data_IF_945098914090
#
_entry.id   IF_945098914090
#
_cell.length_a   1.000
_cell.length_b   1.000
_cell.length_c   1.000
_cell.angle_alpha   90.00
_cell.angle_beta   90.00
_cell.angle_gamma   90.00
#
_symmetry.space_group_name_H-M   'P 1'
#
loop_
_entity.id
_entity.type
_entity.pdbx_description
1 polymer ?
#
# COMPACT_ATOMS: atom_id res chain seq x y z
N UNK A 1 -2.12 -31.08 -43.10
CA UNK A 1 -1.05 -30.22 -44.05
C UNK A 1 -0.26 -29.41 -43.20
N UNK A 2 1.11 -30.14 -43.91
CA UNK A 2 2.33 -29.37 -43.10
C UNK A 2 3.09 -28.38 -44.64
N UNK A 3 3.41 -27.45 -43.35
CA UNK A 3 4.32 -26.61 -44.70
C UNK A 3 5.55 -26.15 -43.59
N UNK A 4 6.46 -26.64 -43.40
CA UNK A 4 7.72 -26.32 -44.10
C UNK A 4 8.46 -25.00 -43.81
N UNK A 5 9.66 -25.54 -43.33
CA UNK A 5 10.78 -24.21 -42.88
C UNK A 5 11.17 -23.44 -44.21
N UNK A 6 11.53 -22.38 -44.13
CA UNK A 6 12.98 -21.90 -44.90
C UNK A 6 13.92 -21.34 -44.03
N UNK A 7 15.43 -21.69 -44.40
CA UNK A 7 16.27 -21.38 -43.71
C UNK A 7 17.21 -20.36 -44.82
N UNK A 8 18.00 -19.52 -43.92
CA UNK A 8 19.23 -18.54 -44.28
C UNK A 8 19.15 -17.86 -44.84
N UNK A 9 19.85 -16.66 -45.12
CA UNK A 9 21.24 -16.44 -44.93
C UNK A 9 21.77 -15.25 -44.52
N UNK A 10 23.18 -15.33 -43.98
CA UNK A 10 24.01 -13.93 -43.39
C UNK A 10 23.97 -12.69 -44.41
N UNK A 11 24.27 -11.76 -43.71
CA UNK A 11 25.61 -10.86 -43.24
C UNK A 11 25.77 -9.81 -43.18
N UNK A 12 26.65 -8.50 -43.20
CA UNK A 12 27.66 -8.69 -42.30
C UNK A 12 27.83 -7.48 -41.58
N UNK A 13 29.25 -7.64 -41.05
CA UNK A 13 29.61 -6.74 -39.86
C UNK A 13 30.62 -5.66 -40.48
N UNK A 14 31.08 -4.32 -38.71
CA UNK A 14 32.45 -3.71 -38.88
C UNK A 14 31.61 -2.13 -39.45
N UNK A 15 31.95 -0.98 -38.62
CA UNK A 15 33.00 -0.98 -37.95
C UNK A 15 33.07 0.17 -36.87
N UNK A 16 34.10 0.30 -35.71
CA UNK A 16 34.38 0.55 -34.76
C UNK A 16 34.58 2.47 -35.38
N UNK A 17 34.56 3.60 -34.69
CA UNK A 17 35.15 5.29 -34.02
C UNK A 17 34.37 5.48 -33.18
N UNK A 18 34.65 5.96 -31.95
CA UNK A 18 35.70 6.63 -31.15
C UNK A 18 35.49 8.24 -31.25
N UNK A 19 34.57 9.43 -30.77
CA UNK A 19 35.20 9.38 -29.34
C UNK A 19 34.74 10.63 -28.51
N UNK A 20 35.03 11.32 -27.73
CA UNK A 20 35.14 12.14 -27.14
C UNK A 20 33.57 13.50 -27.16
N UNK A 21 33.07 14.10 -26.12
CA UNK A 21 33.29 15.01 -25.27
C UNK A 21 32.15 15.00 -24.32
N UNK A 22 31.63 15.08 -23.08
CA UNK A 22 32.61 16.26 -22.35
C UNK A 22 31.52 18.11 -22.12
N UNK A 23 30.43 17.40 -21.78
CA UNK A 23 29.45 18.82 -21.57
C UNK A 23 28.49 18.86 -20.50
N UNK A 24 29.26 19.28 -19.26
CA UNK A 24 28.39 19.14 -18.38
C UNK A 24 27.41 21.02 -18.64
N UNK A 25 26.05 20.60 -18.49
CA UNK A 25 24.88 22.20 -18.37
C UNK A 25 25.48 23.02 -17.42
N UNK A 26 26.28 24.14 -17.57
CA UNK A 26 26.51 25.14 -16.78
C UNK A 26 25.49 25.25 -16.08
N UNK A 27 25.31 25.56 -14.93
CA UNK A 27 24.38 26.52 -14.32
C UNK A 27 24.49 28.04 -14.61
N UNK A 28 23.14 28.99 -15.19
CA UNK A 28 23.40 29.82 -15.19
C UNK A 28 22.15 30.42 -14.45
N UNK A 29 22.57 31.32 -13.30
CA UNK A 29 21.42 31.79 -12.56
C UNK A 29 20.10 32.90 -13.37
N UNK A 30 19.21 33.02 -12.67
CA UNK A 30 18.16 34.22 -12.84
C UNK A 30 17.29 34.45 -14.21
N UNK A 31 15.97 34.22 -14.10
CA UNK A 31 15.03 35.05 -14.22
C UNK A 31 13.65 34.09 -13.88
N UNK A 32 13.23 34.84 -13.15
CA UNK A 32 12.10 34.57 -12.10
C UNK A 32 10.69 34.00 -12.86
N UNK A 33 10.05 33.23 -11.86
CA UNK A 33 8.69 32.58 -12.06
C UNK A 33 8.13 31.67 -10.94
N UNK A 34 7.82 31.64 -9.77
CA UNK A 34 7.05 30.74 -9.05
C UNK A 34 7.61 29.34 -9.23
N UNK A 35 8.73 28.93 -8.62
CA UNK A 35 9.14 27.69 -8.34
C UNK A 35 7.98 26.58 -7.81
N UNK A 36 7.47 26.23 -8.20
CA UNK A 36 6.37 24.77 -7.99
C UNK A 36 7.50 23.84 -8.17
N UNK A 37 7.76 23.47 -6.61
CA UNK A 37 8.39 22.21 -6.14
C UNK A 37 7.85 21.48 -6.84
N UNK A 38 8.65 20.86 -8.17
CA UNK A 38 8.02 19.15 -8.30
C UNK A 38 8.10 18.52 -7.22
N UNK A 39 6.72 18.44 -6.67
CA UNK A 39 6.55 17.21 -5.55
C UNK A 39 6.62 16.16 -5.95
N UNK A 40 7.83 15.28 -5.78
CA UNK A 40 8.93 13.27 -6.69
C UNK A 40 7.26 13.28 -6.12
N UNK A 41 6.44 12.71 -6.54
CA UNK A 41 4.71 12.18 -5.99
C UNK A 41 5.65 10.47 -5.64
N UNK A 42 6.01 10.72 -4.47
CA UNK A 42 6.53 9.36 -3.59
C UNK A 42 5.17 8.31 -3.62
N UNK A 43 5.42 7.01 -4.95
CA UNK A 43 3.74 6.23 -4.99
C UNK A 43 4.09 5.85 -3.51
N UNK A 44 2.69 5.59 -3.31
CA UNK A 44 2.28 5.73 -1.82
C UNK A 44 1.03 4.99 -2.37
N UNK A 45 0.89 3.46 -1.20
CA UNK A 45 -0.54 2.19 -1.29
C UNK A 45 -1.60 3.53 -0.19
N UNK A 46 -2.58 3.92 -1.26
CA UNK A 46 -3.77 4.59 -0.82
C UNK A 46 -4.62 3.36 0.21
N UNK A 47 -4.70 3.63 1.04
CA UNK A 47 -5.16 2.49 2.05
C UNK A 47 -6.13 3.24 2.97
N UNK A 48 -7.31 3.23 3.30
CA UNK A 48 -8.63 4.06 4.44
C UNK A 48 -8.11 3.47 5.33
N UNK A 49 -8.11 4.00 6.76
CA UNK A 49 -8.23 3.90 8.35
C UNK A 49 -8.19 2.55 8.54
N UNK A 50 -9.78 2.05 8.56
CA UNK A 50 -9.95 0.66 9.42
C UNK A 50 -9.48 -0.53 8.31
N UNK A 51 -9.16 -0.41 6.75
CA UNK A 51 -8.45 -1.01 6.27
C UNK A 51 -7.22 -1.36 6.50
N UNK A 52 -6.45 -0.11 7.18
CA UNK A 52 -4.72 -0.81 7.83
C UNK A 52 -5.07 -1.34 8.99
N UNK A 53 -6.17 -1.50 9.99
CA UNK A 53 -6.27 -2.55 10.99
C UNK A 53 -6.58 -3.69 10.46
N UNK A 54 -7.31 -4.21 9.90
CA UNK A 54 -7.58 -5.28 9.04
C UNK A 54 -6.37 -5.95 8.88
N UNK A 55 -5.22 -4.81 8.17
CA UNK A 55 -4.36 -5.34 7.55
C UNK A 55 -2.96 -5.99 8.66
N UNK A 56 -3.58 -5.95 9.54
CA UNK A 56 -2.14 -6.23 10.86
C UNK A 56 -2.66 -8.17 11.05
N UNK A 57 -3.71 -8.39 10.44
CA UNK A 57 -4.31 -9.51 10.85
C UNK A 57 -4.43 -10.44 9.38
N UNK A 58 -4.24 -9.63 8.57
CA UNK A 58 -4.23 -10.42 7.28
C UNK A 58 -3.65 -11.86 6.53
N UNK A 59 -4.79 -13.09 6.55
CA UNK A 59 -3.63 -14.33 6.39
C UNK A 59 -4.16 -14.99 4.92
N UNK A 60 -4.56 -14.25 4.57
CA UNK A 60 -4.78 -14.53 2.75
C UNK A 60 -6.37 -15.26 2.55
N UNK A 61 -7.16 -15.09 3.36
CA UNK A 61 -8.35 -15.89 3.41
C UNK A 61 -9.47 -15.15 3.96
N UNK A 62 -10.60 -15.56 3.79
CA UNK A 62 -12.24 -15.27 3.86
C UNK A 62 -12.52 -14.11 3.69
N UNK A 63 -12.35 -14.02 2.31
CA UNK A 63 -12.78 -12.73 1.45
C UNK A 63 -12.82 -13.36 -0.16
N UNK A 64 -13.72 -12.72 -1.15
CA UNK A 64 -13.61 -13.33 -2.52
C UNK A 64 -12.33 -13.55 -2.84
N UNK A 65 -11.95 -14.56 -4.20
CA UNK A 65 -10.43 -14.53 -4.57
C UNK A 65 -10.27 -13.24 -5.23
N UNK A 66 -10.76 -12.46 -6.27
CA UNK A 66 -10.37 -11.02 -6.32
C UNK A 66 -9.73 -10.66 -4.96
N UNK A 67 -10.68 -10.46 -4.25
CA UNK A 67 -10.23 -9.84 -2.61
C UNK A 67 -8.90 -9.99 -1.98
N UNK A 68 -8.79 -11.46 -2.36
CA UNK A 68 -7.74 -11.93 -1.92
C UNK A 68 -6.66 -11.49 -2.71
N UNK A 69 -7.17 -11.67 -3.41
CA UNK A 69 -5.60 -11.41 -4.77
C UNK A 69 -5.09 -9.93 -4.69
N UNK A 70 -5.86 -9.16 -4.53
CA UNK A 70 -5.80 -7.47 -4.54
C UNK A 70 -5.28 -7.06 -3.15
N UNK A 71 -5.46 -7.49 -1.97
CA UNK A 71 -5.03 -7.90 -0.88
C UNK A 71 -3.63 -8.20 -1.03
N UNK A 72 -3.18 -9.69 -1.41
CA UNK A 72 -2.12 -9.92 -1.32
C UNK A 72 -1.30 -9.16 -2.30
N UNK A 73 -1.19 -8.55 -3.10
CA UNK A 73 -0.59 -7.45 -4.05
C UNK A 73 -0.40 -6.43 -3.23
N UNK A 74 -1.51 -6.00 -2.25
CA UNK A 74 -1.13 -4.46 -1.63
C UNK A 74 -0.08 -4.93 -0.66
N UNK A 75 -0.30 -5.97 0.50
CA UNK A 75 0.32 -6.33 1.35
C UNK A 75 2.02 -6.87 0.71
N UNK A 76 2.04 -7.21 -0.04
CA UNK A 76 3.67 -7.30 -0.83
C UNK A 76 4.15 -5.81 -1.09
N UNK A 77 3.80 -5.02 -1.58
CA UNK A 77 3.91 -3.74 -1.69
C UNK A 77 4.28 -3.36 -0.65
N UNK A 78 3.52 -3.39 0.51
CA UNK A 78 3.79 -3.13 1.60
C UNK A 78 4.91 -3.42 2.64
N UNK A 79 5.51 -4.53 2.30
CA UNK A 79 6.27 -5.22 2.39
C UNK A 79 8.00 -4.97 2.11
N UNK A 80 7.74 -4.79 0.64
CA UNK A 80 8.50 -4.20 -0.28
C UNK A 80 8.63 -2.54 0.34
N UNK A 81 8.60 -2.39 0.99
CA UNK A 81 8.60 -0.92 1.74
C UNK A 81 7.98 0.22 1.00
N UNK A 82 6.76 0.02 0.51
CA UNK A 82 6.39 0.95 -0.16
C UNK A 82 5.49 1.88 0.48
N UNK A 83 5.51 3.43 0.87
CA UNK A 83 4.62 3.56 1.61
C UNK A 83 3.19 3.76 2.17
N UNK A 84 2.69 3.77 3.41
CA UNK A 84 0.98 3.95 3.23
C UNK A 84 0.45 5.73 3.45
N UNK A 85 -0.07 5.80 2.55
CA UNK A 85 -1.29 7.56 2.82
C UNK A 85 -2.56 6.40 3.32
N UNK A 86 -3.05 7.00 4.42
CA UNK A 86 -3.99 7.20 4.84
C UNK A 86 -5.04 8.06 4.54
N UNK A 87 -6.22 7.54 3.56
CA UNK A 87 -6.87 8.18 3.06
C UNK A 87 -8.77 8.33 3.30
N UNK A 88 -9.23 8.81 3.10
CA UNK A 88 -10.93 9.60 2.97
C UNK A 88 -11.69 8.71 1.97
N UNK A 89 -12.36 7.56 2.11
CA UNK A 89 -13.44 6.65 0.95
C UNK A 89 -12.59 5.66 1.17
N UNK A 90 -13.10 5.38 0.10
CA UNK A 90 -12.83 3.84 -0.79
C UNK A 90 -11.04 4.13 -1.11
N UNK A 91 -10.56 3.13 -1.28
CA UNK A 91 -9.12 3.02 -1.48
C UNK A 91 -8.23 2.19 -1.98
N UNK A 92 -7.03 1.64 -2.15
CA UNK A 92 -6.57 0.50 -3.45
C UNK A 92 -6.94 -1.16 -2.98
N UNK A 93 -7.38 -1.20 -1.30
CA UNK A 93 -7.92 -2.44 -1.30
C UNK A 93 -9.29 -2.72 -1.36
N UNK A 94 -10.41 -1.67 -1.84
CA UNK A 94 -11.64 -1.37 -2.18
C UNK A 94 -11.54 -2.29 -3.62
N UNK A 95 -10.90 -1.81 -4.70
CA UNK A 95 -10.94 -1.58 -6.20
C UNK A 95 -11.63 -2.58 -6.81
N UNK A 96 -11.57 -3.90 -6.21
CA UNK A 96 -12.37 -5.46 -7.02
C UNK A 96 -13.94 -5.11 -6.55
N UNK A 97 -14.28 -4.53 -5.82
CA UNK A 97 -15.38 -4.46 -5.48
C UNK A 97 -16.23 -3.56 -5.51
N UNK A 98 -15.69 -1.98 -6.17
CA UNK A 98 -16.19 -0.67 -6.44
C UNK A 98 -17.05 -0.55 -7.40
N UNK A 99 -17.52 -1.73 -8.26
CA UNK A 99 -18.70 -1.80 -9.47
C UNK A 99 -19.49 -2.98 -8.83
N UNK A 100 -19.15 -3.50 -7.24
CA UNK A 100 -20.75 -4.67 -7.54
C UNK A 100 -21.78 -4.11 -6.66
N UNK A 101 -22.88 -4.66 -7.44
CA UNK A 101 -24.24 -4.35 -6.53
C UNK A 101 -23.50 -4.57 -5.05
N UNK A 102 -24.61 -3.07 -4.24
CA UNK A 102 -24.51 -4.00 -3.11
C UNK A 102 -22.73 -3.45 -2.31
N UNK A 103 -22.61 -2.62 -3.12
CA UNK A 103 -20.90 -1.80 -2.50
C UNK A 103 -21.23 -1.18 -1.75
N UNK A 104 -20.87 -1.28 0.26
CA UNK A 104 -20.71 -0.48 1.02
C UNK A 104 -19.92 0.31 1.18
N UNK A 105 -18.80 0.25 0.41
CA UNK A 105 -17.61 1.17 0.89
C UNK A 105 -18.03 2.61 0.92
N UNK A 106 -18.67 3.23 0.71
CA UNK A 106 -18.91 4.53 0.39
C UNK A 106 -20.29 5.01 1.30
N UNK A 107 -21.08 3.96 2.50
CA UNK A 107 -21.52 3.63 3.25
C UNK A 107 -21.16 4.45 4.27
N UNK A 108 -22.31 5.55 5.19
CA UNK A 108 -21.88 6.37 6.42
C UNK A 108 -20.77 5.68 7.58
N UNK A 109 -21.80 4.40 7.47
CA UNK A 109 -20.88 3.42 8.66
C UNK A 109 -19.70 3.06 8.60
N UNK A 110 -19.66 3.23 6.87
CA UNK A 110 -17.72 2.77 7.17
C UNK A 110 -16.89 3.73 7.32
N UNK A 111 -17.54 5.14 6.42
CA UNK A 111 -16.50 6.42 7.14
C UNK A 111 -16.54 6.73 8.78
N UNK A 112 -17.92 6.54 9.09
CA UNK A 112 -17.69 6.23 10.88
C UNK A 112 -16.43 5.50 11.36
N UNK A 113 -16.30 4.07 11.04
CA UNK A 113 -15.24 3.22 11.16
C UNK A 113 -13.86 4.06 10.59
N UNK A 114 -13.65 4.41 9.65
CA UNK A 114 -12.47 5.01 9.40
C UNK A 114 -12.53 6.18 10.16
N UNK A 115 -13.08 6.85 10.62
CA UNK A 115 -12.97 8.22 11.77
C UNK A 115 -12.09 7.44 13.24
N UNK A 116 -13.25 6.64 13.93
CA UNK A 116 -12.77 5.96 14.60
C UNK A 116 -11.07 5.29 14.71
N UNK A 117 -11.05 4.67 13.47
CA UNK A 117 -9.46 3.81 13.47
C UNK A 117 -8.78 4.89 12.77
N UNK A 118 -8.66 5.81 12.30
CA UNK A 118 -7.49 7.12 12.35
C UNK A 118 -7.27 8.00 13.87
N UNK A 119 -8.25 8.19 14.38
CA UNK A 119 -8.02 8.28 15.66
C UNK A 119 -7.36 7.12 17.00
N UNK A 120 -7.61 6.29 16.46
CA UNK A 120 -6.92 4.44 17.17
C UNK A 120 -5.94 4.86 16.91
N UNK A 121 -5.45 4.69 15.47
CA UNK A 121 -3.70 4.79 15.08
C UNK A 121 -3.20 5.67 15.62
N UNK A 122 -3.32 7.25 15.28
CA UNK A 122 -3.15 8.20 15.61
C UNK A 122 -2.48 8.18 17.31
N UNK A 123 -3.14 7.44 18.08
CA UNK A 123 -2.91 7.23 19.52
C UNK A 123 -1.99 6.71 19.75
N UNK A 124 -1.93 5.18 18.82
CA UNK A 124 -0.76 4.23 18.93
C UNK A 124 0.57 4.72 18.43
N UNK A 125 0.19 5.20 17.50
CA UNK A 125 1.69 5.95 16.90
C UNK A 125 2.01 6.96 17.67
N UNK A 126 1.24 8.24 18.66
CA UNK A 126 2.04 9.16 19.36
C UNK A 126 2.18 10.25 18.50
N UNK A 127 1.67 10.44 17.39
CA UNK A 127 1.55 11.15 16.62
C UNK A 127 0.04 11.65 16.02
N UNK A 128 0.17 12.81 15.28
CA UNK A 128 -0.83 13.18 14.28
C UNK A 128 -0.75 12.23 12.59
N UNK A 129 -1.88 12.22 12.10
CA UNK A 129 -1.89 11.61 11.10
C UNK A 129 -2.45 12.78 10.03
N UNK A 130 -2.02 13.54 9.24
CA UNK A 130 -2.21 14.35 8.37
C UNK A 130 -2.83 14.04 7.19
N UNK A 131 -3.69 14.41 6.24
CA UNK A 131 -3.99 14.15 4.89
C UNK A 131 -2.90 14.43 3.79
N UNK A 132 -2.31 13.71 2.76
CA UNK A 132 -1.56 13.69 2.01
C UNK A 132 0.01 13.59 2.25
N UNK A 133 0.24 12.80 4.02
CA UNK A 133 1.31 12.13 4.40
C UNK A 133 1.16 11.06 4.09
N UNK A 134 2.41 10.30 3.55
CA UNK A 134 2.49 8.74 4.10
C UNK A 134 3.67 8.07 5.05
N UNK A 135 3.98 6.89 5.14
CA UNK A 135 5.00 6.90 6.29
C UNK A 135 4.73 5.22 5.90
N UNK A 136 6.22 4.60 6.39
CA UNK A 136 6.62 3.30 5.91
C UNK A 136 6.19 2.29 7.30
N UNK A 137 5.33 1.36 7.38
CA UNK A 137 5.01 0.44 8.06
C UNK A 137 6.08 -0.40 8.38
N UNK A 138 7.36 0.59 8.82
CA UNK A 138 8.54 -0.24 9.27
C UNK A 138 8.42 -1.28 10.64
N UNK A 139 9.45 -1.75 10.97
CA UNK A 139 8.80 -2.65 12.31
C UNK A 139 8.83 -1.87 13.61
N UNK A 140 9.17 -0.80 13.58
CA UNK A 140 8.84 0.28 14.84
C UNK A 140 7.27 0.44 15.15
N UNK A 141 7.14 0.50 13.44
CA UNK A 141 5.44 1.00 13.74
C UNK A 141 4.70 -0.20 13.39
N UNK A 142 4.37 -0.97 12.96
CA UNK A 142 4.00 -2.73 13.16
C UNK A 142 4.29 -3.14 14.11
N UNK A 143 5.33 -3.01 15.02
CA UNK A 143 4.75 -3.57 16.10
C UNK A 143 4.04 -2.48 17.35
N UNK A 144 4.22 -0.86 17.79
CA UNK A 144 2.81 -0.74 17.99
C UNK A 144 1.59 -0.58 17.69
N UNK A 145 1.46 -0.50 16.11
CA UNK A 145 0.58 -1.05 16.40
C UNK A 145 -0.24 -2.68 16.47
N UNK A 146 0.62 -3.70 16.00
CA UNK A 146 0.15 -4.97 17.13
C UNK A 146 -0.05 -5.07 18.24
N UNK A 147 0.69 -4.37 18.82
CA UNK A 147 0.70 -4.26 20.52
C UNK A 147 -0.96 -3.72 20.68
N UNK A 148 -1.12 -2.16 19.99
CA UNK A 148 -2.13 -1.93 20.76
C UNK A 148 -3.31 -2.17 19.90
N UNK A 149 -3.25 -2.95 19.13
CA UNK A 149 -4.33 -3.98 18.69
C UNK A 149 -4.75 -5.10 19.40
N UNK A 150 -3.73 -5.53 19.74
CA UNK A 150 -3.73 -6.73 20.51
C UNK A 150 -4.16 -6.81 22.15
N UNK A 151 -3.93 -5.50 22.79
CA UNK A 151 -4.25 -4.87 23.75
C UNK A 151 -5.44 -4.23 23.48
N UNK A 152 -6.83 -4.17 22.81
CA UNK A 152 -7.83 -3.50 22.43
C UNK A 152 -7.87 -2.56 22.14
N UNK A 153 -6.55 -1.22 22.10
CA UNK A 153 -6.80 0.09 22.65
C UNK A 153 -6.72 0.81 21.09
N UNK A 154 -6.83 0.12 19.62
CA UNK A 154 -7.63 0.54 18.67
C UNK A 154 -8.28 -0.40 18.06
N UNK A 155 -9.08 -0.77 18.69
CA UNK A 155 -10.05 -1.36 18.18
C UNK A 155 -11.86 -1.45 18.04
N UNK A 156 -11.53 0.47 18.22
CA UNK A 156 -12.97 1.26 18.59
C UNK A 156 -13.86 0.53 16.86
N UNK A 157 -13.14 0.79 16.45
CA UNK A 157 -13.91 0.62 14.23
C UNK A 157 -13.71 -0.69 14.25
N UNK A 158 -13.29 -2.10 15.43
CA UNK A 158 -14.07 -3.11 14.96
C UNK A 158 -15.35 -3.61 15.47
N UNK A 159 -15.96 -2.83 16.52
CA UNK A 159 -17.13 -2.76 16.88
C UNK A 159 -17.93 -3.45 15.87
N UNK A 160 -19.03 -4.48 16.30
CA UNK A 160 -19.80 -4.96 15.28
C UNK A 160 -19.39 -5.61 13.43
N UNK A 161 -17.81 -5.31 13.33
CA UNK A 161 -16.96 -6.18 12.52
C UNK A 161 -17.39 -8.01 12.92
N UNK A 162 -18.04 -8.45 11.88
CA UNK A 162 -17.97 -9.88 11.35
C UNK A 162 -16.71 -10.65 11.83
N UNK A 163 -15.56 -10.20 11.24
CA UNK A 163 -14.13 -10.61 11.66
C UNK A 163 -13.33 -10.65 13.07
N UNK A 164 -14.20 -9.71 14.26
CA UNK A 164 -14.07 -9.78 15.20
C UNK A 164 -13.22 -10.99 16.26
N UNK A 165 -13.98 -11.81 16.04
CA UNK A 165 -13.43 -12.84 16.90
C UNK A 165 -12.18 -13.49 16.18
N UNK A 166 -12.72 -13.87 15.01
CA UNK A 166 -11.34 -14.16 14.23
C UNK A 166 -9.69 -13.41 14.43
N UNK A 167 -9.85 -11.96 14.15
CA UNK A 167 -9.03 -11.10 14.84
C UNK A 167 -8.43 -11.11 15.97
N UNK A 168 -9.21 -11.47 16.99
CA UNK A 168 -9.15 -11.80 18.38
C UNK A 168 -8.32 -12.41 18.34
N UNK A 169 -8.68 -13.83 17.67
CA UNK A 169 -7.69 -14.98 17.88
C UNK A 169 -6.21 -15.05 17.36
N UNK A 170 -6.10 -14.42 16.01
CA UNK A 170 -4.83 -13.83 15.51
C UNK A 170 -4.12 -12.92 16.64
N UNK A 171 -4.61 -11.97 17.14
CA UNK A 171 -3.92 -11.16 18.04
C UNK A 171 -3.40 -11.81 18.91
N UNK A 172 -4.24 -12.78 20.08
CA UNK A 172 -3.41 -13.57 20.78
C UNK A 172 -2.45 -14.78 20.45
N UNK A 173 -2.20 -15.18 19.26
CA UNK A 173 -1.30 -16.18 18.76
C UNK A 173 -0.16 -15.22 18.33
N UNK A 174 -0.19 -13.89 18.90
CA UNK A 174 1.21 -13.19 18.20
C UNK A 174 1.43 -12.45 16.67
N UNK A 175 0.41 -13.18 16.18
CA UNK A 175 -0.16 -12.18 14.83
C UNK A 175 0.48 -14.00 13.75
N UNK A 176 1.13 -14.10 14.01
CA UNK A 176 1.59 -15.79 13.60
C UNK A 176 1.10 -15.98 12.05
N UNK A 177 1.71 -15.84 11.29
CA UNK A 177 1.19 -16.80 9.86
C UNK A 177 0.60 -15.43 9.19
N UNK A 178 0.47 -14.10 9.46
CA UNK A 178 0.02 -13.05 8.78
C UNK A 178 0.95 -12.61 7.84
N UNK A 179 0.38 -11.98 6.98
CA UNK A 179 0.98 -11.40 5.82
C UNK A 179 1.82 -10.31 5.76
N UNK A 180 1.14 -9.20 6.31
CA UNK A 180 1.84 -7.84 5.97
C UNK A 180 3.01 -8.13 7.55
N UNK A 181 4.39 -7.80 6.95
CA UNK A 181 5.20 -7.79 7.53
C UNK A 181 6.52 -6.57 7.29
N UNK A 182 6.70 -6.12 8.24
CA UNK A 182 7.93 -4.99 8.41
C UNK A 182 8.96 -5.34 7.03
N UNK A 183 9.24 -4.29 6.33
CA UNK A 183 10.26 -4.38 5.17
C UNK A 183 11.67 -4.92 5.74
N UNK A 184 12.41 -5.31 4.87
CA UNK A 184 13.50 -6.07 5.54
C UNK A 184 14.94 -4.74 6.03
#
# INVERSE_FOLDING_TARGET
MRCRKSTAYTGQSRSHEALLEGETPICRSELGSEGVCCDKQIMSVSIRPHHLLCMLTYLGKGYTPAFVDNYSAIVQRLNDGEPVELVDGPDDLCQPMLSEPGCHCRNESVRHRDRTAVADIAQALGRQLESGKSFVLDRQVLSLLREAFAMGTIRKACEGCEWQILCSKIARNDFRGCHLAPPD
#
